data_IF_253391284966
#
_entry.id   IF_253391284966
#
_cell.length_a   1.000
_cell.length_b   1.000
_cell.length_c   1.000
_cell.angle_alpha   90.00
_cell.angle_beta   90.00
_cell.angle_gamma   90.00
#
_symmetry.space_group_name_H-M   'P 1'
#
loop_
_entity.id
_entity.type
_entity.pdbx_description
1 polymer ?
#
# COMPACT_ATOMS: atom_id res chain seq x y z
N UNK A 1 -24.88 7.78 -0.73
CA UNK A 1 -23.36 8.37 0.21
C UNK A 1 -22.29 7.38 -0.60
N UNK A 2 -21.26 8.47 -1.49
CA UNK A 2 -20.03 8.60 -1.90
C UNK A 2 -19.70 7.79 -1.12
N UNK A 3 -18.53 7.07 -0.79
CA UNK A 3 -17.56 6.79 -0.45
C UNK A 3 -16.12 7.32 -0.70
N UNK A 4 -15.00 6.71 -0.04
CA UNK A 4 -13.81 7.48 -0.38
C UNK A 4 -13.31 7.53 -1.53
N UNK A 5 -13.61 5.77 -2.07
CA UNK A 5 -13.90 5.18 -2.94
C UNK A 5 -14.12 5.51 -4.45
N UNK A 6 -15.44 5.82 -4.22
CA UNK A 6 -16.35 6.27 -5.25
C UNK A 6 -15.94 7.59 -5.66
N UNK A 7 -15.50 8.21 -4.60
CA UNK A 7 -14.95 9.95 -5.22
C UNK A 7 -13.36 9.71 -5.68
N UNK A 8 -12.68 9.07 -5.36
CA UNK A 8 -10.81 8.98 -5.58
C UNK A 8 -11.31 8.33 -7.15
N UNK A 9 -11.96 7.47 -7.25
CA UNK A 9 -12.07 6.91 -8.99
C UNK A 9 -12.41 8.12 -9.77
N UNK A 10 -13.36 8.95 -9.04
CA UNK A 10 -14.39 10.30 -10.15
C UNK A 10 -13.37 11.32 -10.35
N UNK A 11 -11.94 11.69 -9.64
CA UNK A 11 -11.27 12.69 -9.38
C UNK A 11 -10.02 12.08 -10.33
N UNK A 12 -9.89 10.46 -10.68
CA UNK A 12 -8.56 9.93 -11.33
C UNK A 12 -8.78 9.00 -12.44
N UNK A 13 -9.75 9.82 -13.52
CA UNK A 13 -10.57 9.44 -14.51
C UNK A 13 -9.02 8.71 -15.55
N UNK A 14 -9.63 7.85 -16.62
CA UNK A 14 -8.44 6.85 -17.14
C UNK A 14 -7.49 8.31 -18.01
N UNK A 15 -8.15 8.76 -19.03
CA UNK A 15 -8.25 10.01 -19.98
C UNK A 15 -6.78 11.46 -19.27
N UNK A 16 -6.75 10.79 -17.81
CA UNK A 16 -5.74 11.67 -17.44
C UNK A 16 -4.41 12.03 -17.05
N UNK A 17 -3.74 12.38 -17.90
CA UNK A 17 -2.09 12.03 -17.76
C UNK A 17 -1.98 12.24 -16.50
N UNK A 18 -2.05 13.08 -16.22
CA UNK A 18 -1.37 13.24 -14.74
C UNK A 18 -1.99 12.34 -13.18
N UNK A 19 -2.65 11.59 -13.81
CA UNK A 19 -3.69 10.66 -13.01
C UNK A 19 -2.50 9.75 -11.76
N UNK A 20 -1.20 9.34 -12.68
CA UNK A 20 -0.27 8.41 -11.17
C UNK A 20 0.37 9.31 -10.24
N UNK A 21 0.19 11.32 -10.37
CA UNK A 21 0.61 11.68 -9.61
C UNK A 21 -0.70 12.21 -8.59
N UNK A 22 -2.00 12.01 -8.63
CA UNK A 22 -3.23 12.24 -8.06
C UNK A 22 -3.19 11.26 -6.64
N UNK A 23 -3.56 11.91 -5.69
CA UNK A 23 -3.46 11.55 -4.47
C UNK A 23 -5.32 12.34 -3.63
N UNK A 24 -5.70 11.28 -2.93
CA UNK A 24 -7.08 11.99 -2.21
C UNK A 24 -6.53 11.57 -0.73
N UNK A 25 -7.09 12.38 0.14
CA UNK A 25 -6.37 12.93 1.95
C UNK A 25 -6.86 13.31 2.42
N UNK A 26 -8.00 11.83 3.09
CA UNK A 26 -9.27 12.36 3.59
C UNK A 26 -8.35 12.71 5.17
N UNK A 27 -8.52 13.63 6.02
CA UNK A 27 -7.98 14.21 6.82
C UNK A 27 -9.43 14.19 8.67
N UNK A 28 -9.06 13.73 9.22
CA UNK A 28 -10.01 13.48 10.60
C UNK A 28 -9.88 14.50 11.87
N UNK A 29 -9.49 15.60 11.47
CA UNK A 29 -9.05 16.69 12.56
C UNK A 29 -9.57 16.56 14.11
N UNK A 30 -10.73 15.86 14.27
CA UNK A 30 -11.15 15.72 15.95
C UNK A 30 -11.47 14.55 16.11
N UNK A 31 -10.60 13.80 15.49
CA UNK A 31 -10.53 11.90 15.58
C UNK A 31 -9.90 11.58 16.58
N UNK A 32 -9.85 10.50 17.74
CA UNK A 32 -9.09 10.50 18.87
C UNK A 32 -8.74 9.45 19.33
N UNK A 33 -9.54 8.22 18.82
CA UNK A 33 -9.38 6.98 18.36
C UNK A 33 -8.99 6.50 17.28
N UNK A 34 -7.66 6.44 17.39
CA UNK A 34 -6.57 5.98 16.20
C UNK A 34 -7.67 4.41 15.71
N UNK A 35 -7.61 3.48 16.28
CA UNK A 35 -7.61 2.60 16.05
C UNK A 35 -9.38 2.37 14.76
N UNK A 36 -9.93 3.09 14.82
CA UNK A 36 -10.87 3.40 13.57
C UNK A 36 -10.47 3.29 12.29
N UNK A 37 -8.82 3.97 12.48
CA UNK A 37 -8.13 4.16 10.83
C UNK A 37 -7.63 2.30 10.59
N UNK A 38 -7.56 2.18 11.62
CA UNK A 38 -6.78 0.73 11.23
C UNK A 38 -8.00 -0.33 10.70
N UNK A 39 -9.30 -0.08 12.02
CA UNK A 39 -9.99 -0.77 11.26
C UNK A 39 -10.66 -0.87 9.48
N UNK A 40 -10.68 0.39 9.50
CA UNK A 40 -11.40 0.95 7.86
C UNK A 40 -10.65 1.25 7.14
N UNK A 41 -9.03 0.94 7.34
CA UNK A 41 -7.95 0.76 6.48
C UNK A 41 -8.08 -0.49 6.28
N UNK A 42 -8.30 -1.67 7.30
CA UNK A 42 -8.16 -3.31 6.89
C UNK A 42 -9.60 -3.54 6.36
N UNK A 43 -10.77 -3.25 6.70
CA UNK A 43 -11.91 -3.46 5.38
C UNK A 43 -11.67 -2.89 4.11
N UNK A 44 -10.95 -1.91 3.65
CA UNK A 44 -11.10 -1.08 2.19
C UNK A 44 -9.79 -1.13 1.82
N UNK A 45 -8.59 -1.68 2.36
CA UNK A 45 -7.23 -2.00 1.51
C UNK A 45 -7.64 -2.83 0.34
N UNK A 46 -8.26 -4.03 0.61
CA UNK A 46 -8.17 -4.84 -0.45
C UNK A 46 -9.18 -4.35 -1.67
N UNK A 47 -10.50 -3.64 -1.54
CA UNK A 47 -10.84 -2.85 -2.77
C UNK A 47 -9.96 -2.33 -3.26
N UNK A 48 -8.84 -1.31 -2.99
CA UNK A 48 -8.28 -0.58 -3.10
C UNK A 48 -6.89 -0.92 -3.84
N UNK A 49 -6.83 -1.98 -3.56
CA UNK A 49 -6.07 -2.52 -4.02
C UNK A 49 -6.05 -3.34 -5.39
N UNK A 50 -7.47 -4.02 -5.45
CA UNK A 50 -7.97 -4.75 -6.06
C UNK A 50 -8.09 -3.65 -7.71
N UNK A 51 -8.29 -2.09 -7.76
CA UNK A 51 -8.80 -1.46 -8.49
C UNK A 51 -7.20 -0.94 -8.72
N UNK A 52 -6.18 -1.48 -8.26
CA UNK A 52 -4.70 -0.99 -8.61
C UNK A 52 -4.32 0.61 -7.77
N UNK A 53 -5.01 0.62 -6.51
CA UNK A 53 -4.46 1.48 -6.14
C UNK A 53 -3.87 1.15 -4.65
N UNK A 54 -3.29 2.20 -3.93
CA UNK A 54 -2.75 1.92 -2.74
C UNK A 54 -3.59 2.60 -1.65
N UNK A 55 -3.83 2.34 -0.20
CA UNK A 55 -4.45 2.83 0.55
C UNK A 55 -3.79 2.68 2.10
N UNK A 56 -3.26 3.76 2.50
CA UNK A 56 -2.51 3.90 3.87
C UNK A 56 -3.21 4.30 4.97
N UNK A 57 -2.92 4.35 6.06
CA UNK A 57 -3.33 5.17 7.79
C UNK A 57 -2.06 5.54 7.73
N UNK A 58 -2.74 6.54 8.24
CA UNK A 58 -1.43 7.20 9.14
C UNK A 58 -2.65 8.12 10.89
N UNK A 59 -1.43 8.52 11.29
CA UNK A 59 -2.33 9.22 12.52
C UNK A 59 -0.89 9.08 13.90
N UNK A 60 -1.05 9.83 14.90
CA UNK A 60 -0.06 10.24 15.42
C UNK A 60 0.32 9.12 16.17
N UNK A 61 1.20 8.49 16.46
CA UNK A 61 1.87 7.24 17.35
C UNK A 61 1.73 5.76 16.19
N UNK A 62 1.76 6.24 15.11
CA UNK A 62 1.18 4.79 14.02
C UNK A 62 2.65 4.06 14.19
N UNK A 63 2.77 2.81 14.21
CA UNK A 63 3.98 1.91 14.59
C UNK A 63 4.36 1.07 13.41
N UNK A 64 3.35 1.04 12.40
CA UNK A 64 4.35 0.26 11.11
C UNK A 64 5.42 1.03 11.03
N UNK A 65 6.30 -0.14 10.36
CA UNK A 65 7.54 0.02 10.49
C UNK A 65 7.73 0.56 9.10
N UNK A 66 8.77 1.32 8.52
CA UNK A 66 9.80 1.26 7.27
C UNK A 66 10.53 -0.12 6.40
N UNK A 67 10.47 0.13 5.51
CA UNK A 67 10.92 -0.92 4.91
C UNK A 67 12.57 -1.36 4.75
N UNK A 68 12.76 -0.04 4.77
CA UNK A 68 14.68 -0.33 5.44
C UNK A 68 15.09 0.50 6.73
N UNK A 69 14.25 0.30 7.61
CA UNK A 69 14.51 0.97 9.37
C UNK A 69 13.16 0.67 9.71
N UNK A 70 13.22 -0.61 10.69
CA UNK A 70 12.00 -0.76 11.75
C UNK A 70 11.67 0.82 12.86
N UNK A 71 12.87 0.94 13.13
CA UNK A 71 12.68 2.04 13.93
C UNK A 71 12.02 3.53 13.35
N UNK A 72 11.93 3.12 12.22
CA UNK A 72 11.38 4.49 11.13
C UNK A 72 9.94 4.18 10.83
N UNK A 73 8.90 5.19 11.28
CA UNK A 73 7.58 4.63 11.43
C UNK A 73 7.16 6.34 10.11
N UNK A 74 7.27 5.61 9.22
CA UNK A 74 6.42 6.48 7.66
C UNK A 74 5.00 7.01 7.87
N UNK A 75 4.30 6.09 8.96
CA UNK A 75 2.99 6.21 8.82
C UNK A 75 2.11 7.41 10.11
N UNK A 76 3.68 7.39 10.77
CA UNK A 76 3.15 8.46 12.19
C UNK A 76 3.55 10.15 11.53
N UNK A 77 1.98 10.26 12.04
CA UNK A 77 1.40 11.89 11.11
C UNK A 77 0.95 12.73 12.75
N UNK A 78 0.95 13.91 12.18
CA UNK A 78 0.08 14.74 13.28
C UNK A 78 -1.51 14.90 13.09
N UNK A 79 -1.83 14.28 12.47
CA UNK A 79 -3.05 14.33 12.50
C UNK A 79 -3.74 12.98 11.54
N UNK A 80 -5.13 12.49 12.24
CA UNK A 80 -5.37 10.76 11.27
C UNK A 80 -5.54 11.26 10.19
N UNK A 81 -5.51 10.24 9.31
CA UNK A 81 -6.01 10.47 7.83
C UNK A 81 -5.72 8.96 6.87
N UNK A 82 -6.49 9.17 6.30
CA UNK A 82 -6.55 7.97 5.04
C UNK A 82 -6.00 8.57 3.64
N UNK A 83 -5.12 8.05 3.56
CA UNK A 83 -4.41 8.44 2.29
C UNK A 83 -4.68 7.80 1.03
N UNK A 84 -5.47 8.00 -0.05
CA UNK A 84 -5.78 6.77 -1.65
C UNK A 84 -4.48 7.66 -2.47
N UNK A 85 -3.75 6.67 -3.05
CA UNK A 85 -3.15 7.02 -4.45
C UNK A 85 -3.09 5.89 -5.23
N UNK A 86 -2.48 6.30 -6.42
CA UNK A 86 -2.28 5.36 -7.37
C UNK A 86 -1.06 4.41 -6.79
N UNK A 87 -1.07 3.19 -7.22
CA UNK A 87 -0.21 1.92 -6.85
C UNK A 87 0.71 1.96 -7.56
N UNK A 88 2.37 1.79 -7.12
CA UNK A 88 3.83 2.12 -7.89
C UNK A 88 4.07 0.67 -8.25
N UNK A 89 5.38 0.51 -8.39
CA UNK A 89 5.98 -0.74 -8.85
C UNK A 89 6.91 -1.07 -7.42
N UNK A 90 7.23 0.03 -6.57
CA UNK A 90 7.84 0.34 -5.56
C UNK A 90 6.56 -0.40 -4.27
N UNK A 91 5.78 -0.64 -4.29
CA UNK A 91 4.52 -1.09 -3.30
C UNK A 91 4.37 -2.49 -3.37
N UNK A 92 5.10 -3.47 -4.04
CA UNK A 92 5.38 -5.06 -4.26
C UNK A 92 5.74 -5.18 -2.52
N UNK A 93 6.75 -5.10 -1.64
CA UNK A 93 6.75 -5.32 -0.35
C UNK A 93 5.12 -5.18 1.03
N UNK A 94 4.04 -4.45 0.03
CA UNK A 94 3.76 -4.14 0.81
C UNK A 94 2.23 -5.18 0.62
N UNK A 95 2.34 -6.00 -0.34
CA UNK A 95 1.30 -7.24 -1.46
C UNK A 95 1.69 -8.35 -0.96
N UNK A 96 2.94 -8.59 -0.64
CA UNK A 96 3.06 -9.98 -0.74
C UNK A 96 2.39 -10.99 0.11
N UNK A 97 1.95 -10.41 1.04
CA UNK A 97 1.40 -10.89 2.40
C UNK A 97 -0.23 -11.68 2.02
N UNK A 98 -0.60 -11.40 0.77
CA UNK A 98 -1.62 -12.08 0.19
C UNK A 98 -1.82 -11.88 -1.72
N UNK A 99 -2.20 -13.16 -2.20
CA UNK A 99 -2.46 -13.73 -3.19
C UNK A 99 -3.35 -12.93 -4.32
N UNK A 100 -4.13 -12.30 -4.10
CA UNK A 100 -5.10 -11.71 -4.57
C UNK A 100 -4.43 -10.05 -4.25
N UNK A 101 -3.68 -9.65 -3.73
CA UNK A 101 -2.94 -8.02 -3.95
C UNK A 101 -2.02 -8.68 -4.45
N UNK A 102 -1.39 -9.43 -5.28
CA UNK A 102 -0.67 -9.85 -5.73
C UNK A 102 -0.90 -10.05 -7.45
N UNK A 103 -2.10 -10.50 -7.40
CA UNK A 103 -2.56 -10.59 -8.74
C UNK A 103 -3.28 -9.28 -8.96
N UNK A 104 -3.13 -8.66 -8.40
CA UNK A 104 -3.85 -6.97 -8.25
C UNK A 104 -2.69 -6.33 -9.26
N UNK A 105 -1.44 -6.19 -8.35
CA UNK A 105 -0.11 -6.28 -8.84
C UNK A 105 -0.15 -6.08 -10.11
N UNK A 106 0.09 -7.53 -10.40
CA UNK A 106 0.53 -8.09 -12.18
C UNK A 106 -0.48 -7.68 -13.05
N UNK A 107 -1.87 -7.49 -12.36
CA UNK A 107 -2.79 -6.89 -13.74
C UNK A 107 -2.56 -5.41 -14.08
N UNK A 108 -1.45 -5.01 -13.13
CA UNK A 108 -1.27 -3.00 -13.18
C UNK A 108 -0.10 -3.57 -14.25
N UNK A 109 0.77 -3.66 -13.45
CA UNK A 109 2.14 -3.74 -13.83
C UNK A 109 3.26 -4.80 -15.12
N UNK A 110 1.95 -5.94 -14.99
CA UNK A 110 2.36 -6.92 -15.78
C UNK A 110 0.74 -7.54 -16.96
N UNK A 111 0.53 -6.89 -17.49
CA UNK A 111 -1.25 -7.02 -18.35
C UNK A 111 -0.69 -8.11 -19.15
N UNK A 112 0.33 -8.14 -19.85
CA UNK A 112 0.34 -8.91 -20.80
C UNK A 112 0.53 -10.71 -19.87
N UNK A 113 0.43 -10.31 -19.02
CA UNK A 113 0.73 -12.05 -18.48
C UNK A 113 -0.64 -12.53 -17.92
N UNK A 114 -1.44 -13.51 -18.74
CA UNK A 114 -2.49 -14.35 -18.78
C UNK A 114 -2.61 -14.66 -17.41
N UNK A 115 -3.86 -14.43 -16.95
CA UNK A 115 -4.59 -14.86 -15.49
C UNK A 115 -4.23 -15.54 -15.17
N UNK A 116 -4.43 -16.94 -15.08
CA UNK A 116 -3.94 -18.39 -14.88
C UNK A 116 -2.14 -18.19 -14.51
N UNK A 117 -1.88 -17.11 -15.54
CA UNK A 117 0.01 -17.26 -14.86
C UNK A 117 0.55 -16.27 -13.90
N UNK A 118 -0.18 -14.86 -13.73
CA UNK A 118 -0.29 -14.46 -13.01
C UNK A 118 -0.88 -14.90 -11.33
N UNK A 119 -2.16 -15.69 -11.26
CA UNK A 119 -2.19 -16.34 -10.03
C UNK A 119 -1.62 -17.24 -10.25
N UNK A 120 -0.90 -18.16 -10.97
CA UNK A 120 0.29 -19.34 -10.41
C UNK A 120 1.62 -18.48 -9.65
N UNK A 121 1.97 -17.64 -10.30
CA UNK A 121 3.63 -16.65 -9.78
C UNK A 121 2.76 -16.05 -8.31
N UNK A 122 1.54 -15.80 -7.75
CA UNK A 122 1.21 -14.87 -6.96
C UNK A 122 1.07 -15.66 -6.03
N UNK A 123 0.69 -17.45 -6.10
CA UNK A 123 0.79 -18.21 -5.06
C UNK A 123 1.74 -18.48 -5.10
N UNK A 124 3.08 -18.14 -5.94
CA UNK A 124 4.44 -19.07 -5.11
C UNK A 124 5.36 -17.84 -4.42
N UNK A 125 5.06 -16.85 -4.77
CA UNK A 125 5.65 -15.20 -4.37
C UNK A 125 4.72 -15.27 -2.94
N UNK A 126 3.90 -15.56 -2.86
CA UNK A 126 2.81 -15.15 -1.43
C UNK A 126 3.88 -15.43 -0.22
N UNK A 127 4.41 -14.31 1.02
CA UNK A 127 5.04 -14.52 1.99
C UNK A 127 4.25 -14.10 3.23
N UNK A 128 3.99 -15.65 3.90
CA UNK A 128 3.25 -15.49 4.98
C UNK A 128 3.97 -14.64 6.02
N UNK A 129 5.01 -14.06 6.37
CA UNK A 129 5.79 -13.37 7.38
C UNK A 129 5.21 -11.91 6.77
N UNK A 130 5.84 -11.03 7.83
CA UNK A 130 5.88 -9.57 7.02
C UNK A 130 7.05 -9.17 6.37
N UNK A 131 6.97 -8.97 5.38
CA UNK A 131 7.63 -8.62 3.89
C UNK A 131 8.42 -7.54 4.49
N UNK A 132 8.18 -6.22 4.96
CA UNK A 132 8.65 -5.22 6.07
C UNK A 132 9.98 -5.57 6.46
N UNK A 133 9.34 -6.59 7.63
CA UNK A 133 10.48 -7.26 8.76
C UNK A 133 11.59 -8.18 7.75
N UNK A 134 11.24 -8.77 6.97
CA UNK A 134 12.11 -9.60 5.85
C UNK A 134 12.94 -8.76 5.20
N UNK A 135 12.27 -7.85 4.55
CA UNK A 135 13.78 -6.83 3.83
C UNK A 135 14.51 -5.99 4.52
N UNK A 136 14.14 -5.33 6.03
CA UNK A 136 14.61 -4.38 6.80
C UNK A 136 16.00 -5.79 7.56
N UNK A 137 15.31 -6.88 8.07
CA UNK A 137 16.25 -8.32 8.38
C UNK A 137 17.89 -8.51 7.44
N UNK A 138 17.38 -7.96 6.51
CA UNK A 138 18.11 -8.47 5.36
C UNK A 138 19.39 -7.06 5.10
N UNK A 139 18.87 -5.99 5.56
CA UNK A 139 19.64 -5.24 5.27
C UNK A 139 20.43 -4.68 6.31
N UNK A 140 19.99 -4.81 7.51
CA UNK A 140 20.86 -5.23 8.78
C UNK A 140 22.11 -6.28 8.15
N UNK A 141 21.60 -7.20 7.83
CA UNK A 141 23.05 -7.94 7.91
C UNK A 141 23.59 -8.00 6.67
N UNK A 142 23.12 -6.94 5.93
CA UNK A 142 24.09 -6.86 4.62
C UNK A 142 24.48 -5.40 4.79
N UNK A 143 24.76 -4.71 6.05
CA UNK A 143 25.19 -3.80 6.64
C UNK A 143 26.76 -3.61 6.38
N UNK A 144 27.21 -2.39 5.55
CA UNK A 144 28.17 -1.62 4.73
C UNK A 144 29.02 -2.32 3.60
N UNK A 145 28.13 -1.93 2.55
CA UNK A 145 28.86 -1.75 1.53
C UNK A 145 28.22 -0.21 1.19
N UNK A 146 29.27 0.52 1.25
CA UNK A 146 29.01 2.13 1.05
C UNK A 146 28.88 1.75 -0.94
N UNK A 147 27.42 2.11 -1.08
CA UNK A 147 27.11 2.90 -2.67
C UNK A 147 27.87 4.00 -2.84
N UNK A 148 28.66 3.85 -3.82
CA UNK A 148 29.26 4.36 -4.55
C UNK A 148 28.61 5.71 -5.32
#
# INVERSE_FOLDING_TARGET
>A
MEDQFDLYTTLSREDDRDRSLKTLVTVLPDLTGFEVIDVVHTEFKSRFVEHGFMLGQFYPGCTQPGLWNHDFHPLDAPLPMLVARHMMTTDFPFLVGRQEWLCAYFKKFAPALPSTLRLTIAKRMKYDGDAVDAITAHHELTGNEPGR
#
